data_IF_448070155047
#
_entry.id   IF_448070155047
#
_cell.length_a   1.000
_cell.length_b   1.000
_cell.length_c   1.000
_cell.angle_alpha   90.00
_cell.angle_beta   90.00
_cell.angle_gamma   90.00
#
_symmetry.space_group_name_H-M   'P 1'
#
loop_
_entity.id
_entity.type
_entity.pdbx_description
1 polymer ?
#
# COMPACT_ATOMS: atom_id res chain seq x y z
N UNK A 1 3.17 -16.92 -56.79
CA UNK A 1 3.59 -17.78 -55.87
C UNK A 1 4.81 -17.88 -56.38
N UNK A 2 5.86 -17.19 -56.30
CA UNK A 2 6.89 -17.72 -56.43
C UNK A 2 7.84 -16.97 -55.90
N UNK A 3 7.98 -17.14 -54.48
CA UNK A 3 9.07 -16.86 -53.36
C UNK A 3 9.17 -17.97 -53.03
N UNK A 4 10.59 -18.80 -53.37
CA UNK A 4 11.10 -19.63 -52.82
C UNK A 4 12.19 -19.67 -51.83
N UNK A 5 13.06 -18.46 -51.62
CA UNK A 5 14.44 -18.42 -50.48
C UNK A 5 13.68 -17.60 -49.95
N UNK A 6 14.34 -17.69 -48.30
CA UNK A 6 13.86 -17.02 -47.16
C UNK A 6 14.17 -15.17 -48.05
N UNK A 7 15.38 -14.93 -48.63
CA UNK A 7 15.53 -13.60 -48.91
C UNK A 7 13.71 -13.14 -49.68
N UNK A 8 13.60 -14.06 -50.63
CA UNK A 8 12.35 -13.42 -51.26
C UNK A 8 11.24 -12.92 -49.90
N UNK A 9 11.30 -13.33 -49.25
CA UNK A 9 10.23 -13.80 -48.08
C UNK A 9 10.67 -12.27 -47.24
N UNK A 10 11.63 -11.96 -47.02
CA UNK A 10 12.51 -11.06 -46.15
C UNK A 10 11.83 -9.70 -47.20
N UNK A 11 12.12 -10.34 -48.73
CA UNK A 11 12.15 -8.61 -49.24
C UNK A 11 10.27 -8.38 -49.80
N UNK A 12 9.72 -9.59 -49.66
CA UNK A 12 7.67 -9.08 -49.26
C UNK A 12 7.64 -8.60 -48.07
N UNK A 13 8.23 -8.90 -46.88
CA UNK A 13 8.05 -8.32 -45.90
C UNK A 13 8.16 -7.05 -45.53
N UNK A 14 9.60 -6.24 -46.08
CA UNK A 14 9.74 -5.14 -46.70
C UNK A 14 9.14 -4.12 -47.39
N UNK A 15 8.54 -4.69 -48.13
CA UNK A 15 7.16 -4.38 -49.29
C UNK A 15 6.24 -4.01 -48.39
N UNK A 16 6.28 -5.18 -47.53
CA UNK A 16 4.76 -4.72 -46.73
C UNK A 16 3.51 -5.76 -47.32
N UNK A 17 4.52 -6.06 -48.35
CA UNK A 17 3.31 -7.50 -49.32
C UNK A 17 3.01 -8.77 -47.69
N UNK A 18 3.68 -8.97 -46.66
CA UNK A 18 3.62 -10.07 -45.62
C UNK A 18 4.04 -9.21 -44.63
N UNK A 19 2.92 -9.49 -43.21
CA UNK A 19 2.81 -8.47 -42.64
C UNK A 19 1.68 -9.05 -41.13
N UNK A 20 3.19 -8.95 -39.99
CA UNK A 20 2.27 -9.76 -38.81
C UNK A 20 1.02 -9.16 -38.25
N UNK A 21 -0.11 -10.06 -38.16
CA UNK A 21 -1.27 -9.13 -37.74
C UNK A 21 -0.86 -8.90 -35.89
N UNK A 22 -1.20 -7.53 -35.17
CA UNK A 22 -0.86 -7.71 -34.36
C UNK A 22 -1.68 -8.54 -33.27
N UNK A 23 -0.90 -9.19 -32.02
CA UNK A 23 -1.39 -10.04 -30.96
C UNK A 23 -3.31 -9.42 -30.67
N UNK A 24 -3.89 -9.93 -30.33
CA UNK A 24 -4.98 -10.00 -30.07
C UNK A 24 -4.61 -9.86 -28.15
N UNK A 25 -4.98 -8.77 -27.49
CA UNK A 25 -4.63 -8.75 -25.93
C UNK A 25 -6.47 -8.68 -25.45
N UNK A 26 -6.44 -9.33 -24.31
CA UNK A 26 -7.69 -8.52 -23.37
C UNK A 26 -7.97 -7.16 -22.93
N UNK A 27 -9.31 -6.68 -22.86
CA UNK A 27 -9.52 -5.40 -22.18
C UNK A 27 -9.52 -5.58 -20.70
N UNK A 28 -8.93 -4.43 -19.89
CA UNK A 28 -9.19 -4.25 -18.66
C UNK A 28 -9.98 -2.86 -17.89
N UNK A 29 -10.82 -2.82 -19.43
CA UNK A 29 -12.01 -1.76 -18.73
C UNK A 29 -12.61 -2.35 -17.53
N UNK A 30 -13.49 -3.01 -17.67
CA UNK A 30 -14.24 -3.78 -16.55
C UNK A 30 -14.02 -3.70 -15.31
N UNK A 31 -12.78 -4.27 -15.14
CA UNK A 31 -12.00 -4.62 -14.00
C UNK A 31 -11.45 -3.02 -13.61
N UNK A 32 -10.96 -1.94 -14.21
CA UNK A 32 -10.50 -0.96 -14.04
C UNK A 32 -12.34 0.17 -13.25
N UNK A 33 -12.96 0.08 -13.67
CA UNK A 33 -14.27 0.65 -13.32
C UNK A 33 -14.69 0.28 -12.26
N UNK A 34 -14.66 -1.53 -11.62
CA UNK A 34 -14.93 -2.05 -10.38
C UNK A 34 -13.99 -2.00 -9.18
N UNK A 35 -12.91 -1.54 -9.93
CA UNK A 35 -11.53 -1.17 -8.76
C UNK A 35 -11.76 0.65 -8.23
N UNK A 36 -12.47 1.40 -9.38
CA UNK A 36 -12.52 2.87 -8.65
C UNK A 36 -14.09 2.35 -8.41
N UNK A 37 -15.23 1.79 -7.76
CA UNK A 37 -16.22 1.19 -7.71
C UNK A 37 -15.65 1.33 -5.72
N UNK A 38 -14.53 0.28 -6.06
CA UNK A 38 -14.08 -0.87 -4.61
C UNK A 38 -13.24 0.26 -3.34
N UNK A 39 -12.91 1.43 -4.72
CA UNK A 39 -11.69 2.59 -4.53
C UNK A 39 -12.37 3.36 -2.94
N UNK A 40 -13.58 4.02 -3.55
CA UNK A 40 -14.98 4.71 -3.14
C UNK A 40 -15.62 3.95 -1.92
N UNK A 41 -15.22 3.13 -1.91
CA UNK A 41 -15.93 1.89 -0.73
C UNK A 41 -16.71 1.30 -0.95
N UNK A 42 -17.12 1.27 -2.44
CA UNK A 42 -18.66 0.62 -2.60
C UNK A 42 -18.08 -1.28 -3.29
N UNK A 43 -19.28 -1.58 -3.29
CA UNK A 43 -19.17 -3.13 -3.60
C UNK A 43 -18.46 -4.00 -2.95
N UNK A 44 -18.22 -3.39 -1.45
CA UNK A 44 -18.06 -4.50 0.02
C UNK A 44 -18.84 -4.77 0.88
N UNK A 45 -19.92 -5.22 0.53
CA UNK A 45 -21.33 -5.24 1.90
C UNK A 45 -20.68 -7.06 1.82
N UNK A 46 -21.59 -7.15 2.89
CA UNK A 46 -21.37 -8.38 3.65
C UNK A 46 -21.56 -9.74 2.83
N UNK A 47 -22.78 -9.61 1.94
CA UNK A 47 -23.20 -10.68 0.84
C UNK A 47 -21.84 -10.81 -0.39
N UNK A 48 -21.09 -9.70 -0.66
CA UNK A 48 -19.84 -9.81 -1.32
C UNK A 48 -18.78 -10.15 -0.65
N UNK A 49 -18.50 -10.59 0.30
CA UNK A 49 -16.92 -11.48 1.12
C UNK A 49 -17.63 -13.15 1.16
N UNK A 50 -16.40 -13.44 0.65
CA UNK A 50 -16.80 -14.77 0.40
C UNK A 50 -14.81 -15.50 1.41
N UNK A 51 -14.40 -15.00 2.23
CA UNK A 51 -14.00 -15.28 3.10
C UNK A 51 -13.89 -14.61 4.88
N UNK A 52 -13.21 -15.35 5.38
CA UNK A 52 -13.46 -14.82 6.94
C UNK A 52 -12.44 -13.71 7.23
N UNK A 53 -12.40 -12.87 8.40
CA UNK A 53 -12.28 -11.84 8.74
C UNK A 53 -10.62 -11.46 8.56
N UNK A 54 -10.03 -12.73 9.65
CA UNK A 54 -8.49 -12.88 9.60
C UNK A 54 -7.98 -13.25 8.01
N UNK A 55 -8.65 -14.29 7.24
CA UNK A 55 -7.83 -14.02 6.08
C UNK A 55 -8.20 -13.15 5.26
N UNK A 56 -8.65 -12.22 5.14
CA UNK A 56 -9.00 -10.98 4.47
C UNK A 56 -8.04 -9.96 4.74
N UNK A 57 -7.90 -9.70 6.42
CA UNK A 57 -7.01 -9.12 7.27
C UNK A 57 -6.08 -9.96 8.31
N UNK A 58 -5.13 -10.46 8.25
CA UNK A 58 -4.52 -11.21 9.04
C UNK A 58 -4.05 -10.48 10.32
N UNK A 59 -4.51 -11.19 11.40
CA UNK A 59 -3.98 -10.22 12.96
C UNK A 59 -2.46 -9.75 13.24
N UNK A 60 -1.26 -10.58 12.83
CA UNK A 60 0.05 -9.84 12.49
C UNK A 60 0.26 -8.73 11.53
N UNK A 61 -0.69 -8.66 10.23
CA UNK A 61 -0.44 -7.48 9.50
C UNK A 61 -1.23 -6.68 10.26
N UNK A 62 -2.36 -6.50 10.51
CA UNK A 62 -3.21 -5.64 11.27
C UNK A 62 -1.83 -4.72 12.73
N UNK A 63 -1.42 -5.77 13.31
CA UNK A 63 -0.88 -5.20 14.76
C UNK A 63 0.58 -4.74 14.14
N UNK A 64 0.76 -4.76 13.12
CA UNK A 64 2.27 -4.61 12.30
C UNK A 64 2.18 -3.00 11.59
N UNK A 65 0.63 -2.60 10.67
CA UNK A 65 0.28 -1.66 10.79
C UNK A 65 -0.48 -1.00 11.45
N UNK A 66 -0.36 -0.87 12.89
CA UNK A 66 -0.63 -0.39 14.00
C UNK A 66 0.46 0.26 14.23
N UNK A 67 1.38 -0.49 15.16
CA UNK A 67 2.85 -0.38 15.62
C UNK A 67 4.01 0.36 14.79
N UNK A 68 4.06 0.04 13.74
CA UNK A 68 4.85 0.76 12.75
C UNK A 68 5.21 2.26 12.73
N UNK A 69 3.95 2.77 12.52
CA UNK A 69 3.87 4.54 11.97
C UNK A 69 4.03 4.80 13.68
N UNK A 70 3.21 4.24 14.75
CA UNK A 70 3.55 4.92 15.93
C UNK A 70 5.43 4.92 16.40
N UNK A 71 5.58 3.96 16.06
CA UNK A 71 7.17 3.87 16.30
C UNK A 71 8.28 4.72 15.63
N UNK A 72 7.76 4.91 14.33
CA UNK A 72 8.53 5.67 13.89
C UNK A 72 8.10 6.87 14.28
N UNK A 73 6.80 7.73 14.45
CA UNK A 73 6.50 8.92 14.90
C UNK A 73 7.27 9.06 16.36
N UNK A 74 7.08 8.07 17.11
CA UNK A 74 8.35 8.35 18.46
C UNK A 74 9.47 8.90 17.95
N UNK A 75 10.78 8.00 17.42
CA UNK A 75 11.58 7.91 16.78
C UNK A 75 11.91 9.46 16.10
N UNK A 76 10.82 9.81 15.35
CA UNK A 76 10.82 11.09 15.08
C UNK A 76 11.05 11.74 15.41
N UNK A 77 9.88 12.28 16.80
CA UNK A 77 9.94 13.08 17.98
C UNK A 77 11.52 13.25 18.90
N UNK A 78 11.44 11.84 19.00
CA UNK A 78 13.05 11.97 20.15
C UNK A 78 14.63 12.64 18.94
N UNK A 79 14.30 12.39 17.48
CA UNK A 79 15.56 12.65 16.86
C UNK A 79 15.58 14.11 16.83
N UNK A 80 14.00 15.08 16.89
CA UNK A 80 13.67 16.07 16.92
C UNK A 80 13.84 16.58 17.97
N UNK A 81 14.48 16.38 19.04
CA UNK A 81 14.34 16.13 20.52
C UNK A 81 13.11 17.29 21.21
N UNK A 82 12.07 16.67 21.12
CA UNK A 82 10.62 17.20 21.18
C UNK A 82 10.44 16.59 22.63
N UNK A 83 10.60 15.44 22.91
CA UNK A 83 10.52 14.45 23.92
C UNK A 83 11.86 14.21 24.33
N UNK A 84 11.57 14.12 25.73
CA UNK A 84 13.21 13.08 26.98
C UNK A 84 13.13 12.41 26.47
N UNK A 85 14.61 11.53 26.71
CA UNK A 85 14.80 9.66 26.42
C UNK A 85 13.89 9.22 26.79
N UNK A 86 13.95 9.62 28.22
CA UNK A 86 13.14 8.67 29.55
C UNK A 86 11.63 8.54 29.06
N UNK A 87 10.70 9.90 28.61
CA UNK A 87 9.41 9.58 28.23
C UNK A 87 9.11 9.08 26.82
N UNK A 88 10.45 9.07 25.54
CA UNK A 88 10.34 8.15 24.84
C UNK A 88 10.20 6.68 25.32
N UNK A 89 11.41 6.55 26.08
CA UNK A 89 11.26 4.98 26.45
C UNK A 89 10.24 4.08 27.19
N UNK A 90 9.43 5.10 27.63
CA UNK A 90 7.63 4.77 28.49
C UNK A 90 6.51 4.76 27.39
N UNK A 91 6.75 5.83 25.95
CA UNK A 91 5.72 5.68 25.34
C UNK A 91 5.71 4.44 24.37
N UNK A 92 6.87 4.20 24.08
CA UNK A 92 7.54 3.31 23.46
C UNK A 92 7.01 1.86 23.95
N UNK A 93 7.31 1.40 25.16
CA UNK A 93 6.68 0.50 25.38
C UNK A 93 5.15 0.49 25.88
N UNK A 94 4.41 1.34 25.83
CA UNK A 94 2.94 1.51 26.00
C UNK A 94 2.69 1.00 24.72
N UNK A 95 3.65 1.93 23.45
CA UNK A 95 3.07 1.45 21.75
C UNK A 95 3.01 -0.11 21.96
N UNK A 96 4.40 -0.41 22.56
CA UNK A 96 4.27 -2.29 22.47
C UNK A 96 2.97 -2.71 23.58
N UNK A 97 2.50 -2.68 24.33
CA UNK A 97 1.27 -2.83 24.72
C UNK A 97 0.19 -2.69 23.94
N UNK A 98 0.04 -1.78 23.12
CA UNK A 98 -1.04 -1.65 22.32
C UNK A 98 -1.90 -0.52 22.93
N UNK A 99 -1.56 0.22 23.76
CA UNK A 99 -2.04 1.34 24.57
C UNK A 99 -2.51 2.59 23.23
N UNK A 100 -1.71 2.61 22.32
CA UNK A 100 -2.33 3.35 21.25
C UNK A 100 -2.62 2.84 20.10
N UNK A 101 -4.41 2.94 19.18
CA UNK A 101 -4.67 2.43 18.46
C UNK A 101 -4.17 3.26 16.91
N UNK A 102 -3.94 4.19 17.35
CA UNK A 102 -3.38 5.30 15.81
C UNK A 102 -2.43 6.37 16.44
N UNK A 103 -1.42 6.73 15.46
CA UNK A 103 -0.69 7.83 15.40
C UNK A 103 -1.26 9.03 16.19
N UNK A 104 -2.27 9.44 15.79
CA UNK A 104 -3.28 10.57 16.24
C UNK A 104 -3.62 10.59 17.93
N UNK A 105 -3.94 9.40 18.05
CA UNK A 105 -4.09 9.10 19.56
C UNK A 105 -3.40 9.00 20.28
N UNK A 106 -1.57 8.64 19.88
CA UNK A 106 -0.28 8.36 20.45
C UNK A 106 0.09 10.04 20.77
N UNK A 107 -0.09 10.91 19.71
CA UNK A 107 0.16 12.25 19.76
C UNK A 107 -1.02 13.20 20.72
N UNK A 108 -2.29 13.22 20.60
CA UNK A 108 -3.09 13.54 21.50
C UNK A 108 -2.12 13.18 23.50
N UNK A 109 -1.80 11.74 23.40
CA UNK A 109 -1.50 11.63 24.81
C UNK A 109 -0.60 12.05 25.68
N UNK A 110 0.30 12.17 24.31
CA UNK A 110 1.91 13.21 24.82
C UNK A 110 1.37 14.38 25.27
N UNK A 111 0.50 15.37 23.78
CA UNK A 111 -0.24 16.42 24.76
C UNK A 111 -0.65 16.66 25.81
N UNK A 112 -1.55 16.00 25.99
CA UNK A 112 -2.26 15.89 27.17
C UNK A 112 -1.18 15.89 28.42
N UNK A 113 -0.30 15.19 28.19
CA UNK A 113 0.83 14.83 29.74
C UNK A 113 1.87 15.53 28.84
N UNK A 114 1.97 16.64 28.34
CA UNK A 114 2.57 17.83 28.38
C UNK A 114 4.40 17.49 28.43
N UNK A 115 4.29 16.01 27.68
CA UNK A 115 5.32 15.17 27.13
C UNK A 115 6.25 16.13 25.98
N UNK A 116 6.12 17.18 25.43
CA UNK A 116 6.70 17.92 24.76
C UNK A 116 7.60 18.81 24.93
N UNK A 117 8.79 19.18 25.24
CA UNK A 117 10.02 20.13 25.69
C UNK A 117 9.33 20.66 23.99
N UNK A 118 9.18 21.96 24.59
CA UNK A 118 9.36 24.01 23.81
C UNK A 118 10.55 24.00 23.38
N UNK A 119 11.03 23.43 22.17
CA UNK A 119 12.33 24.10 21.62
C UNK A 119 12.74 25.60 22.25
N UNK A 120 14.22 25.82 23.07
CA UNK A 120 14.52 27.41 22.99
C UNK A 120 14.97 27.15 21.49
#
# INVERSE_FOLDING_TARGET
SLAITREDIRNLIKQRIIQKKYKQGNSNYRKKVLHERKKKGRARGIGKRKGTKHARTPKKRAWIKRIRPQRKELRKLRERKLIAPASYRKLYKNAKGGMFSSVAQLNRHIKEKELIRRGR
#
